data_IF_502540990103
#
_entry.id   IF_502540990103
#
_cell.length_a   1.000
_cell.length_b   1.000
_cell.length_c   1.000
_cell.angle_alpha   90.00
_cell.angle_beta   90.00
_cell.angle_gamma   90.00
#
_symmetry.space_group_name_H-M   'P 1'
#
loop_
_entity.id
_entity.type
_entity.pdbx_description
1 polymer ?
#
# COMPACT_ATOMS: atom_id res chain seq x y z
N UNK A 1 25.55 55.22 -22.04
CA UNK A 1 24.49 55.83 -21.26
C UNK A 1 23.94 54.75 -20.63
N UNK A 2 23.31 54.16 -19.61
CA UNK A 2 22.26 52.96 -19.53
C UNK A 2 20.71 53.66 -19.47
N UNK A 3 20.38 53.38 -20.87
CA UNK A 3 19.34 53.60 -20.93
C UNK A 3 18.20 53.61 -20.37
N UNK A 4 16.76 54.58 -20.17
CA UNK A 4 15.93 54.46 -19.16
C UNK A 4 15.46 53.00 -19.22
N UNK A 5 15.06 52.81 -20.22
CA UNK A 5 14.39 50.73 -20.12
C UNK A 5 15.90 49.94 -19.20
N UNK A 6 16.68 50.20 -19.72
CA UNK A 6 17.94 48.97 -18.74
C UNK A 6 17.38 49.67 -17.17
N UNK A 7 17.36 51.14 -16.82
CA UNK A 7 17.34 50.89 -15.44
C UNK A 7 15.91 50.13 -14.76
N UNK A 8 14.97 50.46 -16.14
CA UNK A 8 13.50 49.83 -15.47
C UNK A 8 13.33 48.39 -15.29
N UNK A 9 14.16 47.58 -16.58
CA UNK A 9 14.39 46.53 -16.18
C UNK A 9 15.11 45.93 -14.56
N UNK A 10 16.05 46.47 -14.66
CA UNK A 10 16.70 46.12 -13.52
C UNK A 10 16.01 46.73 -12.23
N UNK A 11 15.42 47.44 -12.11
CA UNK A 11 14.62 47.63 -10.82
C UNK A 11 13.52 46.66 -10.94
N UNK A 12 12.57 46.17 -11.86
CA UNK A 12 11.57 45.24 -12.04
C UNK A 12 12.38 43.65 -11.48
N UNK A 13 13.71 43.34 -11.78
CA UNK A 13 14.36 42.21 -11.76
C UNK A 13 14.46 41.99 -10.31
N UNK A 14 15.34 42.99 -9.50
CA UNK A 14 15.38 43.16 -8.30
C UNK A 14 14.32 43.03 -7.46
N UNK A 15 13.28 43.86 -8.29
CA UNK A 15 12.39 43.71 -6.95
C UNK A 15 11.31 42.25 -7.38
N UNK A 16 11.46 41.28 -8.22
CA UNK A 16 11.10 39.91 -8.42
C UNK A 16 12.07 39.04 -7.78
N UNK A 17 13.66 39.11 -7.77
CA UNK A 17 14.42 38.40 -6.82
C UNK A 17 14.32 38.71 -5.31
N UNK A 18 13.78 39.98 -4.73
CA UNK A 18 13.76 39.87 -3.17
C UNK A 18 11.77 39.30 -2.92
N UNK A 19 11.18 39.61 -3.99
CA UNK A 19 9.98 38.65 -3.89
C UNK A 19 10.23 36.90 -3.73
N UNK A 20 10.95 36.42 -4.51
CA UNK A 20 11.57 34.83 -4.31
C UNK A 20 11.95 34.59 -3.33
N UNK A 21 13.13 35.51 -2.92
CA UNK A 21 14.08 35.38 -1.33
C UNK A 21 12.76 35.37 -0.37
N UNK A 22 12.29 36.40 -0.71
CA UNK A 22 11.04 36.65 0.59
C UNK A 22 10.14 35.48 0.78
N UNK A 23 9.27 35.23 -0.30
CA UNK A 23 9.08 33.44 -0.52
C UNK A 23 9.48 32.71 0.03
N UNK A 24 10.73 32.42 -0.44
CA UNK A 24 11.74 31.56 0.02
C UNK A 24 11.65 31.34 1.64
N UNK A 25 12.04 32.37 1.81
CA UNK A 25 12.06 32.46 3.50
C UNK A 25 10.67 32.49 4.23
N UNK A 26 9.59 32.65 3.99
CA UNK A 26 8.05 32.40 3.94
C UNK A 26 7.85 30.47 4.07
N UNK A 27 8.46 30.29 3.21
CA UNK A 27 7.96 28.69 2.49
C UNK A 27 8.77 27.63 3.38
N UNK A 28 10.19 28.18 3.72
CA UNK A 28 10.97 27.10 4.71
C UNK A 28 11.31 27.23 5.84
N UNK A 29 11.00 26.08 6.39
CA UNK A 29 11.24 26.12 7.91
C UNK A 29 12.84 25.80 8.25
N UNK A 30 13.10 25.43 9.65
CA UNK A 30 14.10 24.86 10.32
C UNK A 30 13.75 23.17 9.84
N UNK A 31 14.86 22.44 9.87
CA UNK A 31 14.40 21.39 10.51
C UNK A 31 14.33 20.99 11.77
N UNK A 32 13.36 20.54 12.54
CA UNK A 32 12.88 20.04 13.28
C UNK A 32 13.55 18.61 13.74
N UNK A 33 14.33 18.92 14.83
CA UNK A 33 15.30 17.36 15.24
C UNK A 33 14.77 16.90 16.11
N UNK A 34 13.63 17.70 17.11
CA UNK A 34 12.78 16.99 18.30
C UNK A 34 12.37 15.88 17.72
N UNK A 35 12.67 14.50 18.70
CA UNK A 35 12.10 12.94 18.25
C UNK A 35 10.31 13.02 18.26
N UNK A 36 10.18 12.31 17.35
CA UNK A 36 8.94 12.40 16.77
C UNK A 36 7.60 12.29 18.22
N UNK A 37 8.21 11.72 18.92
CA UNK A 37 6.79 10.69 20.15
C UNK A 37 6.78 12.21 20.97
N UNK A 38 7.65 13.35 20.81
CA UNK A 38 7.77 14.79 21.73
C UNK A 38 6.51 15.98 20.75
N UNK A 39 6.45 15.67 19.59
CA UNK A 39 5.79 16.19 18.68
C UNK A 39 4.42 16.48 18.99
N UNK A 40 3.33 17.35 18.87
CA UNK A 40 2.45 17.61 19.07
C UNK A 40 1.52 16.96 18.41
N UNK A 41 1.38 16.48 16.88
CA UNK A 41 1.08 15.75 16.21
C UNK A 41 0.84 13.94 16.45
N UNK A 42 1.82 13.84 17.49
CA UNK A 42 2.41 12.65 17.97
C UNK A 42 1.38 12.46 19.57
N UNK A 43 0.66 13.22 19.86
CA UNK A 43 0.51 13.63 21.21
C UNK A 43 -1.22 13.08 20.50
N UNK A 44 -1.41 14.07 19.46
CA UNK A 44 -2.83 14.06 19.06
C UNK A 44 -2.96 12.49 18.49
N UNK A 45 -2.32 11.98 17.75
CA UNK A 45 -2.40 10.31 17.30
C UNK A 45 -2.60 9.34 18.25
N UNK A 46 -1.95 9.50 19.35
CA UNK A 46 -2.16 8.77 20.47
C UNK A 46 -3.37 8.70 21.16
N UNK A 47 -4.08 10.60 21.22
CA UNK A 47 -5.26 10.21 21.85
C UNK A 47 -6.15 10.09 20.82
N UNK A 48 -6.23 10.84 19.23
CA UNK A 48 -7.43 10.45 18.36
C UNK A 48 -7.23 8.40 18.39
N UNK A 49 -6.16 7.71 18.49
CA UNK A 49 -5.79 5.84 18.67
C UNK A 49 -6.67 5.60 19.91
N UNK A 50 -6.32 5.99 21.10
CA UNK A 50 -7.31 5.83 22.35
C UNK A 50 -8.45 5.96 22.45
N UNK A 51 -9.40 6.98 21.68
CA UNK A 51 -10.93 7.23 21.52
C UNK A 51 -11.16 6.06 20.39
N UNK A 52 -10.81 6.13 19.22
CA UNK A 52 -11.28 5.05 18.33
C UNK A 52 -10.93 3.81 19.52
N UNK A 53 -10.05 3.21 19.84
CA UNK A 53 -10.23 1.73 20.61
C UNK A 53 -11.07 1.67 21.93
N UNK A 54 -11.32 2.83 22.46
CA UNK A 54 -12.09 3.06 23.46
C UNK A 54 -13.81 2.37 23.13
N UNK A 55 -14.38 2.93 21.53
CA UNK A 55 -15.35 2.72 21.12
C UNK A 55 -15.12 1.11 20.29
N UNK A 56 -14.32 0.17 20.70
CA UNK A 56 -14.60 -1.20 20.00
C UNK A 56 -15.21 -2.36 21.18
N UNK A 57 -15.98 -3.26 20.48
CA UNK A 57 -17.09 -3.96 21.64
C UNK A 57 -15.83 -5.44 21.11
N UNK A 58 -16.27 -5.85 22.14
CA UNK A 58 -15.88 -7.31 22.19
C UNK A 58 -16.60 -8.17 21.67
N UNK A 59 -16.57 -9.32 20.77
CA UNK A 59 -17.12 -10.20 19.93
C UNK A 59 -16.69 -11.56 20.67
N UNK A 60 -17.22 -12.50 21.32
CA UNK A 60 -17.18 -13.61 22.15
C UNK A 60 -17.62 -14.99 21.36
N UNK A 61 -17.22 -16.35 20.65
CA UNK A 61 -17.74 -17.18 19.99
C UNK A 61 -16.80 -17.91 18.95
N UNK A 62 -17.89 -19.12 18.52
CA UNK A 62 -16.82 -19.51 17.31
C UNK A 62 -15.94 -19.15 16.44
N UNK A 63 -14.56 -19.38 16.60
CA UNK A 63 -13.95 -18.71 15.35
C UNK A 63 -13.98 -19.84 13.99
N UNK A 64 -14.42 -18.72 12.97
CA UNK A 64 -14.16 -19.85 11.42
C UNK A 64 -13.21 -18.67 10.80
N UNK A 65 -12.80 -19.33 9.88
CA UNK A 65 -11.65 -18.91 8.69
C UNK A 65 -11.59 -19.19 7.64
N UNK A 66 -11.83 -18.81 6.45
CA UNK A 66 -11.75 -18.50 4.95
C UNK A 66 -10.34 -17.92 4.12
N UNK A 67 -10.02 -19.27 3.50
CA UNK A 67 -8.84 -18.47 2.39
C UNK A 67 -9.49 -18.13 1.57
N UNK A 68 -8.41 -17.10 0.27
CA UNK A 68 -8.69 -17.10 -0.42
C UNK A 68 -7.28 -16.24 -1.41
N UNK A 69 -7.22 -16.49 -2.67
CA UNK A 69 -6.03 -15.90 -3.40
C UNK A 69 -6.41 -16.12 -5.04
N UNK A 70 -6.40 -14.85 -5.10
CA UNK A 70 -6.56 -14.14 -6.73
C UNK A 70 -4.81 -14.28 -7.23
N UNK A 71 -4.22 -14.86 -8.65
CA UNK A 71 -3.19 -14.14 -9.37
C UNK A 71 -3.18 -12.79 -9.63
N UNK A 72 -2.72 -11.60 -9.66
CA UNK A 72 -1.89 -10.88 -9.58
C UNK A 72 -1.09 -10.24 -10.81
N UNK A 73 -0.22 -11.23 -11.10
CA UNK A 73 0.75 -10.95 -12.32
C UNK A 73 -0.32 -10.98 -13.87
N UNK A 74 -0.37 -9.95 -14.43
CA UNK A 74 -0.75 -9.56 -15.66
C UNK A 74 0.20 -10.17 -16.79
N UNK A 75 -0.60 -10.78 -17.68
CA UNK A 75 0.58 -11.10 -18.89
C UNK A 75 0.50 -9.36 -20.28
N UNK A 76 1.94 -9.46 -20.05
CA UNK A 76 2.17 -8.28 -20.69
C UNK A 76 2.71 -8.90 -22.45
N UNK A 77 2.99 -8.01 -22.98
CA UNK A 77 3.73 -8.11 -24.41
C UNK A 77 2.28 -9.00 -25.32
N UNK A 78 1.02 -8.62 -24.54
CA UNK A 78 -0.16 -8.92 -25.48
C UNK A 78 -0.02 -7.98 -26.80
N UNK A 79 -1.33 -8.55 -27.71
CA UNK A 79 -1.26 -7.84 -29.17
C UNK A 79 -2.47 -6.27 -28.67
N UNK A 80 -3.32 -6.72 -27.42
CA UNK A 80 -4.01 -5.17 -27.34
C UNK A 80 -4.21 -5.66 -26.09
N UNK A 81 -4.64 -4.91 -24.83
CA UNK A 81 -5.30 -4.23 -23.83
C UNK A 81 -6.15 -5.06 -23.57
N UNK A 82 -6.51 -5.57 -22.95
CA UNK A 82 -7.56 -6.07 -21.89
C UNK A 82 -7.38 -6.37 -20.54
N UNK A 83 -7.38 -5.36 -19.63
CA UNK A 83 -7.44 -5.56 -18.24
C UNK A 83 -8.95 -5.97 -17.58
N UNK A 84 -9.54 -6.36 -18.10
CA UNK A 84 -10.90 -7.74 -17.49
C UNK A 84 -9.43 -8.91 -17.46
N UNK A 85 -9.36 -9.27 -18.15
CA UNK A 85 -8.36 -10.91 -18.72
C UNK A 85 -6.84 -10.33 -18.00
N UNK A 86 -6.46 -9.34 -17.99
CA UNK A 86 -5.07 -9.24 -16.97
C UNK A 86 -4.01 -8.85 -17.82
N UNK A 87 -4.33 -8.61 -19.37
CA UNK A 87 -3.69 -8.99 -20.44
C UNK A 87 -3.74 -7.30 -20.94
N UNK A 88 -2.36 -6.90 -21.30
CA UNK A 88 -1.88 -5.55 -21.25
C UNK A 88 -0.33 -5.86 -22.77
N UNK A 89 -0.33 -4.98 -23.24
CA UNK A 89 0.99 -4.66 -24.22
C UNK A 89 1.99 -4.38 -23.58
N UNK A 90 1.90 -3.57 -22.36
CA UNK A 90 3.06 -3.33 -22.08
C UNK A 90 2.89 -2.50 -20.74
N UNK A 91 3.52 -2.46 -19.30
CA UNK A 91 3.21 -2.24 -18.05
C UNK A 91 4.65 -2.29 -17.41
N UNK A 92 4.92 -0.88 -16.64
CA UNK A 92 6.21 -0.49 -15.88
C UNK A 92 6.21 -1.77 -14.76
N UNK A 93 6.81 -1.91 -14.39
CA UNK A 93 7.28 -2.37 -13.12
C UNK A 93 7.39 -1.18 -12.03
N UNK A 94 6.75 -0.98 -10.50
CA UNK A 94 6.61 -0.16 -9.78
C UNK A 94 8.06 -0.45 -8.43
N UNK A 95 8.53 0.53 -7.92
CA UNK A 95 9.06 1.01 -7.12
C UNK A 95 10.79 1.21 -7.16
N UNK A 96 11.56 1.39 -8.32
CA UNK A 96 12.50 1.74 -8.71
C UNK A 96 12.52 2.78 -9.32
N UNK A 97 12.84 4.23 -8.86
CA UNK A 97 12.81 5.91 -9.72
C UNK A 97 13.94 5.30 -10.89
N UNK A 98 14.78 5.15 -10.71
CA UNK A 98 15.90 4.54 -11.91
C UNK A 98 15.24 3.75 -12.72
N UNK A 99 14.64 2.96 -12.60
CA UNK A 99 13.89 2.37 -13.77
C UNK A 99 12.92 3.26 -14.74
N UNK A 100 12.74 4.68 -14.45
CA UNK A 100 12.16 5.75 -14.86
C UNK A 100 10.86 5.45 -16.05
N UNK A 101 10.80 4.15 -15.61
CA UNK A 101 8.98 3.29 -16.05
C UNK A 101 9.21 2.72 -16.73
N UNK A 102 10.03 2.39 -17.14
CA UNK A 102 10.74 0.96 -17.94
C UNK A 102 9.33 -0.41 -17.91
N UNK A 103 8.99 -0.78 -18.67
CA UNK A 103 8.19 -1.88 -18.73
C UNK A 103 8.90 -3.08 -18.38
N UNK A 104 7.78 -4.30 -17.73
CA UNK A 104 8.29 -5.71 -17.66
C UNK A 104 8.61 -6.01 -18.77
N UNK A 105 9.55 -6.72 -19.00
CA UNK A 105 10.13 -7.60 -20.26
C UNK A 105 9.63 -9.16 -20.23
N UNK A 106 9.10 -9.10 -18.83
CA UNK A 106 8.58 -10.44 -18.89
C UNK A 106 8.23 -11.04 -17.44
N UNK A 107 7.80 -12.16 -17.48
CA UNK A 107 7.34 -13.23 -15.56
C UNK A 107 8.55 -13.84 -15.50
N UNK A 108 9.24 -13.56 -14.18
CA UNK A 108 9.99 -14.98 -13.15
C UNK A 108 8.87 -16.06 -12.87
N UNK A 109 8.08 -15.24 -11.56
CA UNK A 109 7.57 -15.69 -10.59
C UNK A 109 6.05 -15.10 -10.79
N UNK A 110 4.91 -16.00 -10.44
CA UNK A 110 3.72 -14.97 -9.80
C UNK A 110 3.74 -14.49 -8.85
N UNK A 111 2.61 -13.44 -9.19
CA UNK A 111 2.19 -12.26 -7.92
C UNK A 111 0.96 -12.98 -8.00
N UNK A 112 0.63 -12.59 -6.45
CA UNK A 112 -0.67 -12.76 -5.83
C UNK A 112 -1.48 -11.78 -4.99
N UNK A 113 -2.64 -11.88 -4.58
CA UNK A 113 -2.99 -11.18 -3.70
C UNK A 113 -3.81 -12.12 -2.82
N UNK A 114 -3.78 -12.18 -1.77
CA UNK A 114 -4.00 -13.32 -0.67
C UNK A 114 -4.72 -12.88 0.64
N UNK A 115 -5.84 -13.54 0.84
CA UNK A 115 -7.17 -13.14 1.78
C UNK A 115 -7.30 -14.25 2.61
N UNK A 116 -7.38 -13.80 4.09
CA UNK A 116 -7.73 -14.51 5.32
C UNK A 116 -9.07 -14.16 5.61
N UNK A 117 -10.14 -14.42 5.73
CA UNK A 117 -11.60 -14.07 6.08
C UNK A 117 -11.83 -14.85 7.18
N UNK A 118 -12.13 -13.49 8.45
CA UNK A 118 -12.14 -14.14 9.86
C UNK A 118 -13.47 -13.98 10.23
N UNK A 119 -13.85 -14.86 11.36
CA UNK A 119 -15.58 -14.74 11.38
C UNK A 119 -15.65 -15.09 12.71
N UNK A 120 -16.26 -14.72 13.99
CA UNK A 120 -16.86 -14.50 15.08
C UNK A 120 -18.25 -13.62 15.47
N UNK A 121 -19.10 -15.21 15.50
CA UNK A 121 -20.61 -14.45 15.69
C UNK A 121 -21.01 -13.84 14.35
N UNK A 122 -21.30 -12.61 14.57
CA UNK A 122 -22.28 -11.40 13.32
C UNK A 122 -20.85 -10.92 12.39
N UNK A 123 -19.56 -10.82 13.27
CA UNK A 123 -18.51 -10.18 12.81
C UNK A 123 -17.70 -11.05 11.85
N UNK A 124 -17.25 -9.57 10.83
CA UNK A 124 -16.12 -10.59 9.78
C UNK A 124 -15.04 -9.33 9.71
N UNK A 125 -13.87 -9.66 9.85
CA UNK A 125 -12.96 -9.37 9.20
C UNK A 125 -11.94 -9.77 8.11
N UNK A 126 -11.21 -9.49 7.36
CA UNK A 126 -10.67 -9.80 6.02
C UNK A 126 -9.79 -9.04 6.11
N UNK A 127 -8.21 -10.14 6.15
CA UNK A 127 -6.55 -9.22 6.29
C UNK A 127 -6.33 -10.23 4.99
N UNK A 128 -5.29 -9.28 4.03
CA UNK A 128 -5.03 -9.35 2.85
C UNK A 128 -3.56 -8.73 2.72
N UNK A 129 -2.82 -9.51 1.74
CA UNK A 129 -1.44 -8.86 1.62
C UNK A 129 -1.43 -9.57 -0.06
N UNK A 130 -0.52 -8.63 -0.95
CA UNK A 130 -0.78 -8.57 -1.97
C UNK A 130 1.04 -8.51 -2.22
N UNK A 131 1.61 -9.30 -3.39
CA UNK A 131 2.65 -8.99 -3.83
C UNK A 131 2.93 -7.91 -4.93
N UNK A 132 2.94 -6.58 -4.47
CA UNK A 132 2.62 -5.20 -4.60
C UNK A 132 3.85 -4.91 -4.20
N UNK A 133 4.24 -3.32 -4.49
CA UNK A 133 4.85 -2.13 -4.18
C UNK A 133 3.94 -1.89 -2.84
N UNK A 134 3.14 -1.68 -2.95
CA UNK A 134 1.72 -0.57 -1.96
C UNK A 134 0.23 -0.80 -2.51
N UNK A 135 -0.64 -0.79 -1.93
CA UNK A 135 -1.97 -0.83 -2.36
C UNK A 135 -2.64 0.58 -2.33
N UNK A 136 -2.24 1.05 -3.10
CA UNK A 136 -2.40 2.74 -3.72
C UNK A 136 -3.78 2.86 -3.15
N UNK A 137 -4.44 4.29 -2.39
CA UNK A 137 -5.70 4.68 -2.35
C UNK A 137 -6.35 4.21 -2.86
N UNK A 138 -6.46 5.02 -4.41
CA UNK A 138 -7.74 4.57 -5.27
C UNK A 138 -7.76 2.91 -6.35
N UNK A 139 -7.01 2.58 -5.70
CA UNK A 139 -6.88 0.58 -5.85
C UNK A 139 -7.65 0.04 -4.35
N UNK A 140 -7.36 0.34 -3.16
CA UNK A 140 -8.42 0.27 -2.37
C UNK A 140 -10.28 0.96 -2.12
N UNK A 141 -9.70 1.81 -2.43
CA UNK A 141 -11.17 2.38 -2.68
C UNK A 141 -12.08 1.86 -3.41
N UNK A 142 -11.91 1.66 -4.91
CA UNK A 142 -12.45 1.09 -5.94
C UNK A 142 -12.49 -0.75 -5.33
N UNK A 143 -11.76 -1.38 -4.83
CA UNK A 143 -11.79 -2.50 -3.97
C UNK A 143 -13.26 -2.42 -3.33
N UNK A 144 -12.82 -1.57 -2.58
CA UNK A 144 -13.55 -1.48 -1.21
C UNK A 144 -15.22 -1.85 -1.36
N UNK A 145 -15.55 -0.44 -2.25
CA UNK A 145 -16.87 0.05 -3.19
C UNK A 145 -17.75 -1.00 -3.65
N UNK A 146 -16.67 -2.20 -4.34
CA UNK A 146 -17.18 -3.15 -5.29
C UNK A 146 -17.14 -4.47 -4.32
N UNK A 147 -16.54 -4.87 -3.20
CA UNK A 147 -16.64 -5.52 -2.05
C UNK A 147 -18.13 -4.77 -1.46
N UNK A 148 -18.23 -3.96 -0.91
CA UNK A 148 -19.53 -3.00 -0.48
C UNK A 148 -20.56 -3.88 -1.52
N UNK A 149 -20.77 -3.65 -2.10
CA UNK A 149 -21.96 -4.07 -3.31
C UNK A 149 -21.97 -5.66 -3.70
N UNK A 150 -21.11 -6.16 -3.71
CA UNK A 150 -20.68 -7.70 -3.67
C UNK A 150 -21.70 -8.08 -2.93
N UNK A 151 -20.82 -8.13 -1.09
CA UNK A 151 -20.85 -9.02 -0.19
C UNK A 151 -21.31 -7.82 0.80
N UNK A 152 -21.76 -6.71 1.16
CA UNK A 152 -21.92 -6.45 1.88
C UNK A 152 -20.48 -5.47 3.14
N UNK A 153 -19.85 -6.10 2.42
CA UNK A 153 -18.39 -5.58 3.37
C UNK A 153 -18.30 -3.81 3.68
N UNK A 154 -17.90 -3.73 5.00
CA UNK A 154 -17.64 -2.07 5.52
C UNK A 154 -16.27 -1.60 5.28
N UNK A 155 -15.57 -0.84 4.85
CA UNK A 155 -14.27 -0.28 4.94
C UNK A 155 -13.02 -0.84 5.86
N UNK A 156 -13.78 -0.69 7.08
CA UNK A 156 -12.96 -0.74 8.53
C UNK A 156 -13.07 -2.62 8.43
N UNK A 157 -13.71 -3.16 7.51
CA UNK A 157 -13.46 -5.00 8.00
C UNK A 157 -11.92 -5.30 6.88
N UNK A 158 -11.57 -4.19 6.37
CA UNK A 158 -10.48 -4.60 5.45
C UNK A 158 -9.26 -4.33 5.40
N UNK A 159 -8.29 -5.13 5.52
CA UNK A 159 -7.21 -4.60 6.64
C UNK A 159 -5.65 -5.16 5.35
N UNK A 160 -5.35 -4.01 4.79
CA UNK A 160 -4.74 -4.52 3.56
C UNK A 160 -3.30 -4.46 3.51
N UNK A 161 -2.34 -4.89 3.12
CA UNK A 161 -1.24 -5.18 3.39
C UNK A 161 -0.51 -5.30 1.94
N UNK A 162 0.88 -4.65 1.30
CA UNK A 162 1.97 -5.67 0.49
C UNK A 162 2.81 -5.84 0.93
N UNK A 163 3.77 -6.59 0.14
CA UNK A 163 4.93 -7.21 0.39
C UNK A 163 6.17 -6.28 0.31
N UNK A 164 5.27 -4.82 -0.51
CA UNK A 164 6.62 -4.16 -0.63
C UNK A 164 7.59 -4.64 -1.81
N UNK A 165 7.28 -5.17 -2.77
CA UNK A 165 8.11 -5.61 -3.93
C UNK A 165 8.30 -5.11 -4.79
N UNK A 166 9.65 -4.69 -5.28
CA UNK A 166 9.79 -3.59 -6.45
C UNK A 166 9.90 -4.07 -7.70
N UNK A 167 9.56 -5.29 -7.65
CA UNK A 167 9.17 -6.50 -9.07
C UNK A 167 7.93 -6.53 -9.38
N UNK A 168 6.89 -5.86 -9.01
CA UNK A 168 5.03 -6.05 -9.56
C UNK A 168 4.81 -4.86 -10.50
N UNK A 169 3.68 -5.18 -11.14
CA UNK A 169 3.02 -4.13 -11.73
C UNK A 169 3.21 -2.58 -11.12
N UNK A 170 3.20 -1.87 -11.93
CA UNK A 170 2.94 -0.20 -11.93
C UNK A 170 1.66 0.35 -12.66
N UNK A 171 1.94 1.30 -12.91
CA UNK A 171 0.39 1.79 -13.83
C UNK A 171 -0.86 1.94 -13.03
N UNK A 172 -0.95 1.94 -11.77
CA UNK A 172 -1.76 2.04 -10.91
C UNK A 172 -2.22 3.69 -10.75
N UNK A 173 -1.02 4.63 -10.52
CA UNK A 173 -1.11 5.37 -10.00
C UNK A 173 -1.04 6.65 -10.71
N UNK A 174 -1.69 7.70 -10.78
CA UNK A 174 -2.21 9.14 -11.81
C UNK A 174 -1.52 10.12 -10.83
N UNK A 175 -0.68 11.21 -12.40
CA UNK A 175 0.28 12.20 -11.77
C UNK A 175 1.03 11.97 -11.21
N UNK A 176 2.05 12.86 -11.08
CA UNK A 176 3.38 13.11 -11.13
C UNK A 176 4.09 12.08 -9.98
N UNK A 177 3.83 12.24 -8.50
CA UNK A 177 4.24 11.32 -7.51
C UNK A 177 3.47 10.28 -7.61
N UNK A 178 2.49 9.52 -8.25
CA UNK A 178 2.26 8.21 -8.60
C UNK A 178 3.05 7.40 -9.50
N UNK A 179 2.99 8.16 -10.88
CA UNK A 179 3.84 7.68 -12.04
C UNK A 179 5.40 7.97 -11.75
N UNK A 180 5.88 8.43 -11.01
CA UNK A 180 7.16 8.50 -10.53
C UNK A 180 7.73 7.18 -9.49
N UNK A 181 6.57 6.41 -8.93
CA UNK A 181 7.00 5.39 -8.53
C UNK A 181 6.45 3.82 -9.29
N UNK A 182 4.86 4.24 -9.85
CA UNK A 182 4.52 3.45 -10.80
C UNK A 182 4.82 2.77 -12.31
N UNK A 183 5.73 4.13 -12.94
CA UNK A 183 6.01 4.54 -14.13
C UNK A 183 4.18 5.03 -14.66
N UNK A 184 4.45 5.45 -16.08
CA UNK A 184 2.87 5.94 -16.14
C UNK A 184 1.56 5.71 -16.33
N UNK A 185 0.62 6.42 -15.96
CA UNK A 185 -0.37 6.20 -15.50
C UNK A 185 -1.20 4.96 -16.67
N UNK A 186 -1.97 4.06 -16.11
CA UNK A 186 -2.65 2.95 -16.62
C UNK A 186 -3.92 2.60 -15.84
N UNK A 187 -4.96 3.02 -16.70
CA UNK A 187 -6.09 2.91 -15.93
C UNK A 187 -6.16 1.41 -15.68
N UNK A 188 -6.24 0.62 -16.35
CA UNK A 188 -6.12 -0.93 -16.77
C UNK A 188 -5.36 -1.50 -15.85
N UNK A 189 -4.58 -1.32 -15.32
CA UNK A 189 -3.80 -1.52 -14.00
C UNK A 189 -4.12 -1.60 -12.93
N UNK A 190 -4.91 0.09 -12.45
CA UNK A 190 -5.86 0.21 -11.28
C UNK A 190 -7.22 -1.11 -11.53
N UNK A 191 -7.53 -0.73 -12.50
CA UNK A 191 -8.79 -1.57 -12.26
C UNK A 191 -8.77 -3.05 -12.15
N UNK A 192 -7.37 -3.64 -13.00
CA UNK A 192 -6.90 -5.07 -12.45
C UNK A 192 -6.86 -5.30 -11.24
N UNK A 193 -5.66 -4.61 -10.72
CA UNK A 193 -5.60 -4.27 -9.57
C UNK A 193 -6.85 -5.26 -8.39
N UNK A 194 -7.61 -3.90 -8.24
CA UNK A 194 -8.72 -3.74 -7.49
C UNK A 194 -9.89 -5.05 -7.55
N UNK A 195 -9.80 -5.52 -9.03
CA UNK A 195 -10.34 -6.88 -9.41
C UNK A 195 -9.71 -7.76 -8.56
N UNK A 196 -8.62 -7.90 -8.60
CA UNK A 196 -7.98 -9.10 -7.99
C UNK A 196 -7.74 -9.09 -6.43
N UNK A 197 -7.89 -8.09 -5.59
CA UNK A 197 -8.55 -7.96 -4.35
C UNK A 197 -9.66 -8.48 -4.35
N UNK A 198 -10.91 -7.96 -5.26
CA UNK A 198 -11.83 -8.34 -4.84
C UNK A 198 -12.16 -10.18 -4.84
N UNK A 199 -11.66 -10.27 -5.69
CA UNK A 199 -11.48 -12.34 -6.66
C UNK A 199 -10.81 -12.91 -4.84
N UNK A 200 -10.08 -12.12 -4.47
CA UNK A 200 -9.63 -12.87 -3.25
C UNK A 200 -10.18 -12.99 -2.05
N UNK A 201 -11.07 -11.94 -1.97
CA UNK A 201 -11.72 -11.59 -0.59
C UNK A 201 -12.90 -12.42 -1.14
N UNK A 202 -13.50 -12.53 -2.10
CA UNK A 202 -14.40 -13.27 -2.17
C UNK A 202 -14.40 -14.79 -2.09
N UNK A 203 -13.41 -15.36 -2.64
CA UNK A 203 -12.68 -17.03 -1.80
C UNK A 203 -12.78 -16.86 -1.15
N UNK A 204 -11.95 -15.91 -0.29
CA UNK A 204 -11.66 -16.06 1.67
C UNK A 204 -13.16 -16.39 1.89
N UNK A 205 -13.87 -14.88 1.61
CA UNK A 205 -15.52 -15.10 2.42
C UNK A 205 -16.47 -16.74 2.21
N UNK A 206 -16.33 -16.79 0.80
CA UNK A 206 -16.68 -18.01 0.28
C UNK A 206 -16.67 -19.63 1.01
N UNK A 207 -15.34 -19.41 1.77
CA UNK A 207 -14.31 -20.27 2.10
C UNK A 207 -14.28 -20.78 3.56
N UNK A 208 -15.20 -19.80 4.31
CA UNK A 208 -15.36 -20.00 6.32
C UNK A 208 -16.10 -20.96 6.54
N UNK A 209 -14.89 -21.48 7.02
CA UNK A 209 -15.24 -22.89 7.78
C UNK A 209 -14.76 -22.94 9.42
N UNK A 210 -15.47 -22.86 10.42
CA UNK A 210 -14.77 -23.50 11.85
C UNK A 210 -13.24 -23.55 12.07
N UNK A 211 -12.94 -22.58 12.38
CA UNK A 211 -10.92 -22.59 12.95
C UNK A 211 -10.76 -22.43 13.99
N UNK A 212 -9.38 -22.63 14.29
CA UNK A 212 -8.40 -22.38 15.36
C UNK A 212 -7.24 -21.69 14.87
N UNK A 213 -7.04 -20.92 15.80
CA UNK A 213 -6.12 -19.41 15.48
C UNK A 213 -4.91 -19.93 17.03
N UNK A 214 -3.65 -19.95 15.56
CA UNK A 214 -2.51 -19.26 16.81
C UNK A 214 -1.65 -18.33 16.58
N UNK A 215 -0.35 -17.37 17.43
CA UNK A 215 0.67 -16.58 17.01
C UNK A 215 1.59 -17.59 18.15
N UNK A 216 2.56 -16.63 16.93
CA UNK A 216 4.11 -16.42 17.44
C UNK A 216 5.06 -15.91 17.17
N UNK A 217 6.42 -15.21 17.68
CA UNK A 217 7.12 -14.56 16.87
C UNK A 217 8.92 -15.57 17.18
N UNK A 218 9.84 -15.21 16.23
CA UNK A 218 11.07 -15.44 16.55
C UNK A 218 11.89 -14.11 15.92
N UNK A 219 13.15 -14.37 16.34
CA UNK A 219 14.57 -13.35 16.07
C UNK A 219 14.76 -13.61 15.05
N UNK A 220 15.03 -12.63 14.07
CA UNK A 220 15.49 -13.53 12.87
C UNK A 220 16.22 -12.05 11.99
N UNK A 221 17.50 -11.29 13.01
CA UNK A 221 18.16 -10.58 12.46
C UNK A 221 19.02 -11.02 11.26
N UNK A 222 19.41 -11.69 10.68
CA UNK A 222 20.09 -12.07 9.65
C UNK A 222 19.34 -11.48 8.31
N UNK A 223 18.11 -11.18 8.10
CA UNK A 223 17.51 -10.88 7.02
C UNK A 223 17.39 -9.72 7.18
N UNK A 224 17.82 -8.81 7.94
CA UNK A 224 17.69 -7.63 8.26
C UNK A 224 18.51 -6.21 8.18
N UNK A 225 18.60 -5.26 7.99
CA UNK A 225 20.12 -4.21 7.75
C UNK A 225 18.98 -3.26 7.94
N UNK A 226 20.06 -2.41 8.40
CA UNK A 226 19.58 -0.90 8.79
C UNK A 226 20.36 -0.30 7.31
N UNK A 227 20.09 0.17 6.33
CA UNK A 227 20.27 0.79 5.14
C UNK A 227 20.65 2.46 5.45
N UNK A 228 20.67 3.12 6.29
CA UNK A 228 20.72 4.66 6.54
C UNK A 228 22.32 4.60 7.24
N UNK A 229 22.50 3.67 8.47
CA UNK A 229 23.72 4.27 9.26
C UNK A 229 24.02 2.62 9.61
N UNK A 230 23.83 1.87 9.10
CA UNK A 230 24.76 -0.02 8.73
C UNK A 230 24.46 -0.35 10.19
N UNK A 231 25.91 -0.51 10.89
CA UNK A 231 25.55 -1.29 11.96
C UNK A 231 25.56 -0.33 13.16
N UNK A 232 25.56 1.10 13.14
CA UNK A 232 25.25 2.25 13.99
C UNK A 232 23.58 2.12 14.47
N UNK A 233 23.06 1.51 13.30
CA UNK A 233 21.46 1.56 13.46
C UNK A 233 20.89 0.32 14.48
N UNK A 234 19.72 0.86 14.44
CA UNK A 234 18.94 -0.51 15.32
C UNK A 234 18.26 -0.97 14.23
N UNK A 235 18.12 -2.50 14.70
CA UNK A 235 16.94 -3.03 13.46
C UNK A 235 16.15 -4.05 14.21
N UNK A 236 14.76 -4.01 13.43
CA UNK A 236 13.88 -4.97 14.58
C UNK A 236 13.85 -6.60 13.55
N UNK A 237 14.14 -7.09 14.94
CA UNK A 237 14.88 -8.44 14.64
C UNK A 237 13.50 -9.47 14.87
N UNK A 238 12.24 -8.99 14.98
CA UNK A 238 11.32 -10.11 15.23
C UNK A 238 10.45 -10.32 13.82
N UNK A 239 10.33 -11.21 13.63
CA UNK A 239 9.24 -11.92 12.96
C UNK A 239 7.81 -12.52 13.78
N UNK A 240 7.13 -11.94 13.49
CA UNK A 240 5.39 -12.18 14.38
C UNK A 240 4.59 -13.03 13.34
N UNK A 241 4.15 -13.92 13.42
CA UNK A 241 3.11 -14.62 12.75
C UNK A 241 1.82 -14.73 13.38
N UNK A 242 0.88 -15.43 12.69
CA UNK A 242 -0.51 -16.15 12.94
C UNK A 242 -0.75 -17.01 12.33
N UNK A 243 -1.58 -18.04 12.81
CA UNK A 243 -1.55 -19.36 11.93
C UNK A 243 -3.33 -19.65 12.28
N UNK A 244 -3.70 -19.74 11.03
CA UNK A 244 -5.06 -19.79 11.02
C UNK A 244 -5.23 -21.57 10.32
N UNK A 245 -5.92 -22.39 11.11
CA UNK A 245 -6.13 -23.98 10.84
C UNK A 245 -7.94 -24.31 10.59
N UNK A 246 -8.26 -24.42 9.51
CA UNK A 246 -9.61 -24.85 9.22
C UNK A 246 -9.93 -26.31 9.83
N UNK A 247 -11.06 -26.52 10.85
CA UNK A 247 -11.43 -27.74 11.07
C UNK A 247 -11.10 -28.57 9.96
N UNK A 248 -10.31 -29.97 9.56
CA UNK A 248 -10.93 -30.68 8.38
C UNK A 248 -10.06 -29.91 7.21
N UNK A 249 -9.80 -28.49 7.21
CA UNK A 249 -9.81 -28.15 6.14
C UNK A 249 -7.81 -27.81 5.86
N UNK A 250 -8.34 -26.12 5.35
CA UNK A 250 -6.59 -25.37 5.00
C UNK A 250 -6.01 -25.33 6.15
N UNK A 251 -4.88 -24.80 6.10
CA UNK A 251 -4.17 -23.84 7.02
C UNK A 251 -3.24 -22.69 6.27
N UNK A 252 -3.37 -21.77 7.07
CA UNK A 252 -3.26 -20.29 6.44
C UNK A 252 -1.94 -19.78 7.41
N UNK A 253 -0.68 -19.44 7.43
CA UNK A 253 0.09 -18.03 7.93
C UNK A 253 0.16 -16.98 7.45
N UNK A 254 -0.01 -15.95 8.38
CA UNK A 254 -0.19 -14.38 8.00
C UNK A 254 1.14 -14.07 9.03
N UNK A 255 2.19 -13.07 8.32
CA UNK A 255 2.96 -13.15 8.94
C UNK A 255 4.10 -11.78 7.64
#
# INVERSE_FOLDING_TARGET
>A
MKTRAGRIILRISAGLAALGAAALVACLDGVDHRPYFRQPYYTETEARLRTCTATNTVTRGDLAAGFGRARLTPAVNAAQDNPAQGSFRSLPLAGYGDRKGRPATGTHDDLYVKAVALRVGDRLGVMLGADALIIPRTVADAASLQLAQELGLRREQLYLSATHTHSSLGGWGEGMVGEAFGGKFQPGARSWFADRIVAAVREAVADLKPASFGHGSFAAPEFVRNRLVGQLGRVDPEFSYAVLKQTNGRLAVLG
#
